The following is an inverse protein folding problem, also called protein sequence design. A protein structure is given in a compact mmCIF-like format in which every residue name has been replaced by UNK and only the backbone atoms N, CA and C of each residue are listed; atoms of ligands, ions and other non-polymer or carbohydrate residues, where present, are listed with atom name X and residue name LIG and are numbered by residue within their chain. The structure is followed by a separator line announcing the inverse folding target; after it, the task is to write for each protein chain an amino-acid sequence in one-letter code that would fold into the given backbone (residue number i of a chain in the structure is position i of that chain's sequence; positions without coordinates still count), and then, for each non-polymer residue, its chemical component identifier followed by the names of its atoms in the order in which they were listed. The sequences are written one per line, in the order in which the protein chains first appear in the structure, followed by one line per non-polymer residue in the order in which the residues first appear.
data_IF_258577995968
#
_entry.id   IF_258577995968
#
_cell.length_a   1.000
_cell.length_b   1.000
_cell.length_c   1.000
_cell.angle_alpha   90.00
_cell.angle_beta   90.00
_cell.angle_gamma   90.00
#
_symmetry.space_group_name_H-M   'P 1'
#
loop_
_entity.id
_entity.type
_entity.pdbx_description
1 polymer ?
#
# COMPACT_ATOMS: atom_id res chain seq x y z
N UNK A 1 -11.24 43.03 55.61
CA UNK A 1 -12.11 42.54 55.88
C UNK A 1 -12.52 41.66 54.29
N UNK A 2 -12.14 40.39 54.15
CA UNK A 2 -12.23 40.17 52.67
C UNK A 2 -13.75 40.03 52.18
N UNK A 3 -14.21 40.66 51.53
CA UNK A 3 -15.47 40.76 50.75
C UNK A 3 -15.69 39.36 49.59
N UNK A 4 -16.84 38.49 50.51
CA UNK A 4 -17.55 36.97 50.52
C UNK A 4 -17.63 36.95 48.94
N UNK A 5 -18.29 37.92 48.15
CA UNK A 5 -18.85 38.08 47.42
C UNK A 5 -17.71 37.37 46.21
N UNK A 6 -16.74 38.90 45.83
CA UNK A 6 -15.55 39.00 45.27
C UNK A 6 -15.11 37.37 45.40
N UNK A 7 -14.73 36.65 46.55
CA UNK A 7 -14.38 35.33 46.67
C UNK A 7 -15.34 34.03 46.06
N UNK A 8 -16.34 33.87 46.22
CA UNK A 8 -17.27 33.32 45.28
C UNK A 8 -17.58 33.63 43.56
N UNK A 9 -17.13 34.73 43.19
CA UNK A 9 -16.82 34.90 41.59
C UNK A 9 -15.32 34.47 41.49
N UNK A 10 -14.70 34.85 42.29
CA UNK A 10 -13.33 34.13 42.07
C UNK A 10 -13.44 32.49 41.47
N UNK A 11 -14.20 31.74 42.57
CA UNK A 11 -13.90 30.29 42.74
C UNK A 11 -14.92 30.11 41.77
N UNK A 12 -16.07 30.28 41.32
CA UNK A 12 -16.96 30.11 39.90
C UNK A 12 -15.86 30.16 39.07
N UNK A 13 -15.35 31.18 38.46
CA UNK A 13 -14.44 31.97 37.15
C UNK A 13 -13.64 30.67 37.27
N UNK A 14 -12.66 30.07 38.12
CA UNK A 14 -11.66 29.32 38.58
C UNK A 14 -12.22 28.13 37.89
N UNK A 15 -13.31 27.29 38.32
CA UNK A 15 -14.24 26.16 37.84
C UNK A 15 -14.81 26.00 36.71
N UNK A 16 -14.91 27.21 35.98
CA UNK A 16 -15.63 27.47 34.87
C UNK A 16 -14.05 27.78 33.85
N UNK A 17 -12.63 28.28 34.34
CA UNK A 17 -11.74 27.98 33.74
C UNK A 17 -11.48 26.22 33.16
N UNK A 18 -11.42 25.73 34.74
CA UNK A 18 -11.16 24.16 34.27
C UNK A 18 -11.82 23.62 32.99
N UNK A 19 -12.95 23.51 33.23
CA UNK A 19 -13.84 23.02 32.29
C UNK A 19 -13.63 22.92 30.86
N UNK A 20 -13.59 24.41 30.72
CA UNK A 20 -12.91 24.83 29.39
C UNK A 20 -11.23 24.34 28.57
N UNK A 21 -10.61 24.63 30.20
CA UNK A 21 -9.22 23.96 29.63
C UNK A 21 -8.98 22.53 29.19
N UNK A 22 -10.39 21.73 29.77
CA UNK A 22 -10.33 20.68 29.78
C UNK A 22 -11.24 20.08 28.05
N UNK A 23 -12.01 20.69 28.48
CA UNK A 23 -12.40 20.65 26.91
C UNK A 23 -11.71 20.94 25.50
N UNK A 24 -10.81 21.99 26.06
CA UNK A 24 -9.87 22.57 24.48
C UNK A 24 -8.84 20.86 24.81
N UNK A 25 -8.57 20.62 25.56
CA UNK A 25 -7.18 19.49 25.85
C UNK A 25 -8.20 17.87 24.82
N UNK A 26 -9.56 17.90 25.25
CA UNK A 26 -9.95 16.85 24.56
C UNK A 26 -10.08 17.34 23.37
N UNK A 27 -10.89 18.24 22.86
CA UNK A 27 -10.76 19.18 21.10
C UNK A 27 -9.27 18.63 20.17
N UNK A 28 -8.27 18.93 21.05
CA UNK A 28 -6.84 18.71 20.35
C UNK A 28 -6.58 17.40 20.39
N UNK A 29 -6.68 16.28 21.39
CA UNK A 29 -6.69 14.82 21.29
C UNK A 29 -7.63 14.25 19.81
N UNK A 30 -9.18 15.13 19.84
CA UNK A 30 -10.17 14.47 18.47
C UNK A 30 -9.17 14.67 17.58
N UNK A 31 -8.68 16.08 17.47
CA UNK A 31 -8.12 16.77 16.16
C UNK A 31 -6.68 16.26 15.70
N UNK A 32 -6.06 15.71 16.75
CA UNK A 32 -4.73 14.77 16.38
C UNK A 32 -4.65 13.30 15.88
N UNK A 33 -6.48 12.77 16.66
CA UNK A 33 -6.81 11.18 16.13
C UNK A 33 -7.16 11.58 14.48
N UNK A 34 -7.94 12.86 14.54
CA UNK A 34 -8.41 12.38 12.93
C UNK A 34 -7.04 12.84 12.40
N UNK A 35 -6.68 13.80 11.96
CA UNK A 35 -5.40 14.07 11.11
C UNK A 35 -4.50 12.66 11.03
N UNK A 36 -4.17 12.32 12.26
CA UNK A 36 -3.62 10.47 11.93
C UNK A 36 -4.30 9.37 11.51
N UNK A 37 -5.14 9.40 11.23
CA UNK A 37 -6.51 8.63 10.14
C UNK A 37 -6.67 9.17 9.08
N UNK A 38 -7.18 9.87 8.88
CA UNK A 38 -6.71 10.72 6.98
C UNK A 38 -5.51 10.33 6.57
N UNK A 39 -4.35 10.81 7.42
CA UNK A 39 -2.45 10.29 6.36
C UNK A 39 -2.61 9.11 6.33
N UNK A 40 -3.21 8.36 7.53
CA UNK A 40 -3.66 6.41 7.16
C UNK A 40 -4.44 6.02 6.06
N UNK A 41 -5.68 6.35 6.05
CA UNK A 41 -5.92 6.42 4.56
C UNK A 41 -5.56 6.72 3.55
N UNK A 42 -4.94 8.26 3.13
CA UNK A 42 -4.58 8.39 1.90
C UNK A 42 -3.33 7.25 1.77
N UNK A 43 -2.68 7.05 3.16
CA UNK A 43 -1.41 6.03 2.55
C UNK A 43 -1.46 4.96 1.87
N UNK A 44 -3.21 4.13 2.50
CA UNK A 44 -3.82 2.88 2.08
C UNK A 44 -3.49 3.24 0.33
N UNK A 45 -4.64 3.90 0.33
CA UNK A 45 -5.33 4.86 -1.60
C UNK A 45 -4.21 4.87 -2.17
N UNK A 46 -2.90 5.52 -2.14
CA UNK A 46 -1.54 5.64 -2.04
C UNK A 46 -1.09 4.16 -3.22
N UNK A 47 -1.54 3.19 -1.85
CA UNK A 47 -0.96 2.10 -2.00
C UNK A 47 -1.57 1.11 -2.89
N UNK A 48 -2.45 1.57 -3.22
CA UNK A 48 -3.76 0.69 -4.02
C UNK A 48 -3.58 1.23 -5.26
N UNK A 49 -3.64 2.51 -5.52
CA UNK A 49 -3.42 3.30 -6.52
C UNK A 49 -2.29 2.90 -7.68
N UNK A 50 -0.89 2.56 -6.60
CA UNK A 50 0.90 2.13 -6.54
C UNK A 50 0.63 0.74 -7.17
N UNK A 51 -0.15 -0.02 -6.94
CA UNK A 51 -0.52 -1.34 -7.09
C UNK A 51 -1.09 -1.49 -8.27
N UNK A 52 -2.66 -1.19 -8.45
CA UNK A 52 -3.45 -1.34 -9.74
C UNK A 52 -2.62 -0.36 -10.84
N UNK A 53 -1.30 0.46 -10.87
CA UNK A 53 -0.68 0.84 -11.56
C UNK A 53 0.36 -0.26 -12.34
N UNK A 54 0.88 -0.65 -11.26
CA UNK A 54 2.07 -2.13 -11.51
C UNK A 54 1.33 -3.06 -11.95
N UNK A 55 0.16 -3.68 -11.63
CA UNK A 55 -0.71 -4.38 -12.53
C UNK A 55 -1.07 -4.16 -13.77
N UNK A 56 -1.06 -3.05 -14.15
CA UNK A 56 -1.81 -2.39 -15.69
C UNK A 56 -0.39 -3.16 -16.21
N UNK A 57 0.51 -2.37 -16.04
CA UNK A 57 2.21 -2.66 -16.44
C UNK A 57 2.44 -3.85 -16.67
N UNK A 58 2.08 -5.01 -16.19
CA UNK A 58 2.57 -6.27 -16.18
C UNK A 58 1.62 -6.75 -17.04
N UNK A 59 0.49 -6.43 -17.15
CA UNK A 59 -0.69 -6.74 -17.44
C UNK A 59 -0.48 -6.64 -19.37
N UNK A 60 0.14 -5.71 -19.48
CA UNK A 60 0.20 -4.99 -21.05
C UNK A 60 1.97 -5.60 -21.38
N UNK A 61 2.54 -5.54 -20.56
CA UNK A 61 3.85 -6.79 -20.89
C UNK A 61 3.61 -8.23 -21.18
N UNK A 62 2.79 -8.87 -20.09
CA UNK A 62 2.29 -10.17 -21.06
C UNK A 62 1.62 -10.26 -22.04
N UNK A 63 0.69 -8.99 -22.84
CA UNK A 63 -0.43 -9.10 -23.51
C UNK A 63 1.04 -9.02 -24.87
N UNK A 64 2.26 -8.46 -24.75
CA UNK A 64 2.72 -8.49 -25.92
C UNK A 64 4.01 -8.97 -25.91
N UNK A 65 4.16 -10.64 -24.92
CA UNK A 65 4.78 -11.19 -25.17
C UNK A 65 4.49 -12.86 -26.29
N UNK A 66 4.88 -13.53 -27.08
CA UNK A 66 4.04 -14.86 -27.84
C UNK A 66 3.74 -15.55 -26.69
N UNK A 67 2.75 -16.46 -27.47
CA UNK A 67 1.85 -17.11 -26.98
C UNK A 67 2.63 -18.03 -25.52
N UNK A 68 3.72 -18.97 -26.26
CA UNK A 68 4.53 -19.88 -25.35
C UNK A 68 5.23 -19.12 -23.92
N UNK A 69 5.52 -18.01 -24.30
CA UNK A 69 6.40 -17.26 -23.57
C UNK A 69 5.57 -17.04 -22.50
N UNK A 70 3.85 -16.30 -22.65
CA UNK A 70 3.05 -16.60 -21.47
C UNK A 70 2.45 -17.74 -21.01
N UNK A 71 2.23 -18.96 -21.59
CA UNK A 71 1.90 -20.53 -21.24
C UNK A 71 3.41 -20.48 -19.98
N UNK A 72 4.58 -20.12 -20.38
CA UNK A 72 5.86 -20.10 -19.23
C UNK A 72 5.53 -19.86 -18.54
N UNK A 73 5.30 -18.61 -18.31
CA UNK A 73 4.79 -17.25 -16.98
C UNK A 73 3.39 -17.86 -15.97
N UNK A 74 2.69 -17.98 -16.86
CA UNK A 74 1.21 -18.78 -16.33
C UNK A 74 2.25 -20.30 -15.48
N UNK A 75 2.60 -21.14 -16.28
CA UNK A 75 3.24 -22.18 -15.04
C UNK A 75 4.22 -21.68 -13.98
N UNK A 76 5.11 -21.15 -14.33
CA UNK A 76 6.43 -20.61 -13.49
C UNK A 76 5.90 -19.58 -12.16
N UNK A 77 4.74 -18.64 -12.71
CA UNK A 77 5.22 -17.28 -11.70
C UNK A 77 3.24 -17.86 -10.89
N UNK A 78 2.34 -17.90 -11.94
CA UNK A 78 0.88 -17.77 -11.32
C UNK A 78 0.35 -19.21 -10.72
N UNK A 79 1.09 -20.01 -11.06
CA UNK A 79 0.99 -21.49 -10.60
C UNK A 79 1.65 -22.11 -9.37
N UNK A 80 3.10 -21.15 -9.50
CA UNK A 80 3.92 -21.61 -8.94
C UNK A 80 4.95 -23.26 -9.10
N UNK A 81 4.68 -23.61 -10.21
CA UNK A 81 5.72 -24.95 -10.78
C UNK A 81 7.18 -24.44 -10.69
N UNK A 82 7.43 -25.83 -10.33
CA UNK A 82 9.43 -25.85 -10.44
C UNK A 82 9.45 -25.62 -12.04
N UNK A 83 10.98 -25.79 -12.52
CA UNK A 83 11.29 -25.42 -14.06
C UNK A 83 11.01 -26.67 -14.05
N UNK A 84 11.42 -27.85 -13.77
CA UNK A 84 11.16 -29.41 -14.37
C UNK A 84 9.77 -29.58 -14.54
N UNK A 85 8.96 -29.11 -13.65
CA UNK A 85 7.19 -29.71 -13.74
C UNK A 85 6.71 -28.22 -14.92
N UNK A 86 7.04 -27.92 -15.41
CA UNK A 86 7.22 -26.42 -16.19
C UNK A 86 7.73 -27.38 -17.10
N UNK A 87 9.12 -28.06 -17.28
CA UNK A 87 9.02 -28.60 -19.10
C UNK A 87 8.35 -29.77 -19.18
N UNK A 88 8.04 -30.65 -18.36
CA UNK A 88 7.62 -31.62 -18.40
C UNK A 88 6.19 -30.83 -19.57
N UNK A 89 5.54 -30.28 -17.95
CA UNK A 89 4.26 -29.86 -18.84
C UNK A 89 4.00 -28.57 -20.20
N UNK A 90 5.45 -27.79 -20.54
CA UNK A 90 5.78 -27.86 -21.75
C UNK A 90 5.77 -28.90 -22.79
N UNK A 91 6.58 -29.47 -22.57
CA UNK A 91 7.17 -30.87 -23.41
C UNK A 91 8.28 -30.07 -23.78
N UNK A 92 9.11 -29.54 -22.96
CA UNK A 92 10.75 -28.77 -23.39
C UNK A 92 11.59 -29.34 -22.28
N UNK A 93 12.44 -28.61 -22.81
CA UNK A 93 13.97 -29.47 -21.86
C UNK A 93 13.30 -28.33 -21.22
N UNK A 94 14.05 -28.61 -19.58
CA UNK A 94 14.27 -27.79 -18.78
C UNK A 94 15.13 -26.17 -18.92
N UNK A 95 16.22 -26.66 -20.03
CA UNK A 95 17.38 -25.99 -20.50
C UNK A 95 16.52 -24.98 -21.44
N UNK A 96 15.81 -25.32 -21.88
CA UNK A 96 14.75 -24.21 -22.99
C UNK A 96 13.92 -23.53 -22.36
N UNK A 97 13.26 -23.91 -20.59
CA UNK A 97 12.35 -23.37 -19.79
C UNK A 97 13.57 -22.02 -19.07
N UNK A 98 14.78 -22.29 -18.85
CA UNK A 98 15.46 -21.39 -18.58
C UNK A 98 16.01 -20.15 -19.31
N UNK A 99 16.13 -20.67 -21.16
CA UNK A 99 15.70 -19.57 -21.83
C UNK A 99 14.76 -18.63 -22.35
N UNK A 100 13.59 -19.19 -21.70
CA UNK A 100 12.08 -18.71 -21.47
C UNK A 100 12.19 -17.63 -20.63
N UNK A 101 13.29 -18.17 -19.55
CA UNK A 101 13.29 -17.26 -18.37
C UNK A 101 13.96 -16.20 -18.62
N UNK A 102 15.02 -16.37 -19.32
CA UNK A 102 16.11 -14.83 -19.87
C UNK A 102 15.01 -13.92 -20.64
N UNK A 103 14.12 -14.61 -22.04
CA UNK A 103 13.42 -14.01 -22.80
C UNK A 103 12.65 -12.65 -21.80
N UNK A 104 11.74 -14.02 -21.18
CA UNK A 104 10.61 -12.80 -20.33
C UNK A 104 11.10 -11.83 -19.55
N UNK A 105 12.43 -12.35 -19.03
CA UNK A 105 13.23 -11.26 -18.10
C UNK A 105 13.72 -9.57 -18.64
N UNK A 106 14.28 -10.16 -19.44
CA UNK A 106 14.85 -9.24 -20.54
C UNK A 106 13.46 -8.14 -21.11
N UNK A 107 12.87 -8.96 -21.55
CA UNK A 107 11.25 -8.11 -21.95
C UNK A 107 10.60 -7.58 -21.03
N UNK A 108 10.27 -7.86 -20.13
CA UNK A 108 9.81 -7.01 -18.64
C UNK A 108 10.87 -6.15 -18.16
N UNK A 109 11.97 -6.35 -18.22
CA UNK A 109 12.47 -5.06 -17.87
C UNK A 109 12.92 -4.26 -19.04
N UNK A 110 12.72 -4.08 -20.14
CA UNK A 110 12.54 -3.04 -21.19
C UNK A 110 11.10 -2.35 -21.01
N UNK A 111 10.04 -3.45 -20.49
CA UNK A 111 8.57 -2.74 -20.41
C UNK A 111 8.20 -1.71 -18.95
N UNK A 112 9.52 -1.84 -18.04
CA UNK A 112 9.49 -1.43 -16.31
C UNK A 112 10.73 -0.53 -16.37
N UNK A 113 11.42 0.06 -18.02
CA UNK A 113 12.22 0.87 -18.12
C UNK A 113 13.72 0.82 -17.46
N UNK A 114 13.70 -0.52 -16.78
CA UNK A 114 14.90 -0.77 -16.32
C UNK A 114 15.78 -1.90 -16.82
N UNK A 115 15.86 -1.98 -18.23
CA UNK A 115 17.08 -1.96 -19.06
C UNK A 115 16.71 -1.14 -20.20
#
# INVERSE_FOLDING_TARGET
MVNLVQLAEAVVTRDLLGEVEQELENYKFYRDFLELSTSHQLSISNLTTKRLSTVRVIDSACGKLPPHLREFIKYRYFEGLTMENVAEKMNLSTSACYKYRRQVLHKFGIVLGKL
#
